data_IF_444412638958
#
_entry.id   IF_444412638958
#
_cell.length_a   1.000
_cell.length_b   1.000
_cell.length_c   1.000
_cell.angle_alpha   90.00
_cell.angle_beta   90.00
_cell.angle_gamma   90.00
#
_symmetry.space_group_name_H-M   'P 1'
#
loop_
_entity.id
_entity.type
_entity.pdbx_description
1 polymer ?
#
# COMPACT_ATOMS: atom_id res chain seq x y z
N UNK A 1 11.55 -12.70 9.58
CA UNK A 1 11.13 -12.52 10.99
C UNK A 1 9.62 -13.29 11.41
N UNK A 2 9.38 -14.62 11.35
CA UNK A 2 8.04 -14.97 11.46
C UNK A 2 7.70 -14.75 12.81
N UNK A 3 6.59 -13.94 12.66
CA UNK A 3 5.63 -13.79 13.89
C UNK A 3 4.88 -14.43 14.53
N UNK A 4 5.42 -15.04 15.62
CA UNK A 4 4.39 -16.41 15.76
C UNK A 4 3.03 -16.04 16.25
N UNK A 5 2.26 -16.36 15.59
CA UNK A 5 1.01 -16.59 15.10
C UNK A 5 0.13 -16.65 16.94
N UNK A 6 0.17 -15.43 17.92
CA UNK A 6 -0.61 -15.55 19.41
C UNK A 6 -1.98 -15.71 19.26
N UNK A 7 -2.85 -16.12 20.20
CA UNK A 7 -4.13 -16.52 20.27
C UNK A 7 -5.10 -15.00 19.77
N UNK A 8 -5.95 -15.48 18.73
CA UNK A 8 -6.31 -13.99 18.21
C UNK A 8 -6.20 -13.96 17.07
N UNK A 9 -5.25 -14.22 15.82
CA UNK A 9 -5.24 -14.31 14.47
C UNK A 9 -6.33 -15.11 13.70
N UNK A 10 -6.57 -16.07 14.16
CA UNK A 10 -7.84 -16.79 13.54
C UNK A 10 -8.91 -16.20 13.45
N UNK A 11 -9.53 -14.68 13.81
CA UNK A 11 -10.12 -14.35 14.23
C UNK A 11 -10.67 -13.09 13.04
N UNK A 12 -9.70 -13.05 12.76
CA UNK A 12 -9.45 -12.02 11.16
C UNK A 12 -8.84 -13.23 9.78
N UNK A 13 -9.81 -12.64 8.52
CA UNK A 13 -9.35 -12.92 7.73
C UNK A 13 -8.16 -12.97 6.96
N UNK A 14 -7.34 -13.63 6.10
CA UNK A 14 -6.05 -12.94 5.35
C UNK A 14 -5.99 -12.99 3.93
N UNK A 15 -7.46 -13.38 3.59
CA UNK A 15 -7.53 -13.05 2.13
C UNK A 15 -8.45 -11.59 2.40
N UNK A 16 -8.04 -11.16 1.49
CA UNK A 16 -9.05 -9.79 1.19
C UNK A 16 -10.18 -10.31 0.19
N UNK A 17 -10.96 -9.25 0.34
CA UNK A 17 -12.25 -9.81 -0.86
C UNK A 17 -11.26 -8.60 -1.65
N UNK A 18 -12.20 -8.68 -3.37
CA UNK A 18 -11.58 -7.74 -4.46
C UNK A 18 -11.69 -6.26 -4.02
N UNK A 19 -10.34 -5.67 -4.02
CA UNK A 19 -10.41 -4.11 -3.88
C UNK A 19 -10.52 -3.63 -5.35
N UNK A 20 -11.60 -3.21 -5.33
CA UNK A 20 -11.95 -2.50 -6.72
C UNK A 20 -12.66 -1.18 -6.56
N UNK A 21 -11.81 -0.29 -7.11
CA UNK A 21 -13.13 1.19 -7.28
C UNK A 21 -13.95 1.38 -8.39
N UNK A 22 -14.34 2.37 -8.98
CA UNK A 22 -15.16 2.60 -10.13
C UNK A 22 -14.54 2.64 -11.09
N UNK A 23 -12.86 3.09 -11.40
CA UNK A 23 -12.04 2.78 -12.66
C UNK A 23 -10.86 2.17 -11.82
N UNK A 24 -10.23 1.77 -10.97
CA UNK A 24 -8.71 0.72 -10.76
C UNK A 24 -9.33 -0.37 -9.67
N UNK A 25 -8.77 -1.23 -9.93
CA UNK A 25 -8.93 -2.22 -9.14
C UNK A 25 -7.52 -2.94 -8.96
N UNK A 26 -7.10 -3.42 -7.54
CA UNK A 26 -5.91 -4.17 -7.12
C UNK A 26 -5.71 -5.55 -7.86
N UNK A 27 -4.95 -6.14 -8.26
CA UNK A 27 -4.41 -7.34 -9.00
C UNK A 27 -3.25 -7.91 -8.42
N UNK A 28 -3.53 -9.03 -7.83
CA UNK A 28 -2.39 -9.52 -6.60
C UNK A 28 -1.14 -10.14 -8.00
N UNK A 29 0.09 -9.41 -7.33
CA UNK A 29 1.01 -9.41 -8.23
C UNK A 29 1.82 -10.85 -7.79
N UNK A 30 1.78 -11.20 -9.17
CA UNK A 30 2.64 -12.09 -9.42
C UNK A 30 3.80 -11.99 -10.66
N UNK A 31 4.62 -12.75 -11.21
CA UNK A 31 6.27 -13.31 -11.99
C UNK A 31 5.01 -12.40 -13.23
N UNK A 32 3.76 -12.51 -13.93
CA UNK A 32 3.40 -12.04 -15.12
C UNK A 32 3.43 -10.10 -15.03
N UNK A 33 3.18 -9.81 -13.60
CA UNK A 33 2.73 -8.27 -13.66
C UNK A 33 4.20 -7.51 -12.82
N UNK A 34 5.62 -8.36 -12.84
CA UNK A 34 6.60 -7.80 -12.65
C UNK A 34 7.08 -6.60 -13.31
N UNK A 35 7.16 -6.69 -14.69
CA UNK A 35 7.70 -5.64 -15.86
C UNK A 35 6.43 -4.18 -15.43
N UNK A 36 5.25 -4.45 -15.42
CA UNK A 36 4.42 -3.60 -15.00
C UNK A 36 4.46 -2.47 -13.87
N UNK A 37 4.94 -3.75 -12.79
CA UNK A 37 5.15 -3.07 -11.27
C UNK A 37 6.20 -2.29 -11.14
N UNK A 38 7.64 -2.89 -12.23
CA UNK A 38 8.65 -2.29 -12.33
C UNK A 38 8.41 -0.79 -13.05
N UNK A 39 7.95 -0.66 -14.03
CA UNK A 39 7.26 0.12 -14.74
C UNK A 39 6.81 1.65 -14.13
N UNK A 40 5.93 1.29 -13.05
CA UNK A 40 5.15 1.80 -12.21
C UNK A 40 6.20 2.47 -11.26
N UNK A 41 7.13 1.99 -10.51
CA UNK A 41 8.37 2.24 -9.87
C UNK A 41 8.90 3.21 -10.36
N UNK A 42 9.71 3.37 -11.78
CA UNK A 42 10.06 4.13 -12.49
C UNK A 42 9.65 5.07 -13.08
N UNK A 43 8.26 5.04 -13.05
CA UNK A 43 6.99 5.92 -13.57
C UNK A 43 6.90 7.16 -12.29
N UNK A 44 7.57 7.07 -10.92
CA UNK A 44 7.59 7.58 -10.33
C UNK A 44 8.69 8.05 -9.24
N UNK A 45 9.83 9.08 -10.22
CA UNK A 45 11.14 9.18 -9.93
C UNK A 45 10.76 10.59 -8.70
N UNK A 46 10.27 11.46 -8.46
CA UNK A 46 10.71 12.18 -7.26
C UNK A 46 10.14 11.58 -6.25
N UNK A 47 9.34 10.53 -5.98
CA UNK A 47 9.03 9.77 -5.11
C UNK A 47 10.66 8.88 -4.47
N UNK A 48 10.89 8.11 -5.32
CA UNK A 48 12.24 7.73 -5.35
C UNK A 48 13.19 8.40 -5.24
N UNK A 49 13.79 9.81 -5.38
CA UNK A 49 14.51 10.90 -5.02
C UNK A 49 14.46 11.39 -3.75
N UNK A 50 13.00 11.56 -3.44
CA UNK A 50 13.05 12.06 -2.07
C UNK A 50 13.03 10.88 -0.87
N UNK A 51 13.05 9.91 -1.18
CA UNK A 51 12.55 8.50 0.16
C UNK A 51 14.55 7.62 -0.50
N UNK A 52 14.43 7.63 -0.98
CA UNK A 52 16.13 6.81 -1.22
C UNK A 52 16.90 7.51 -1.55
N UNK A 53 16.92 8.35 -2.45
CA UNK A 53 17.98 9.83 -2.89
C UNK A 53 18.48 9.25 -4.23
N UNK A 54 17.46 8.56 -5.08
CA UNK A 54 17.90 8.43 -6.43
C UNK A 54 16.91 6.82 -7.38
N UNK A 55 16.99 6.91 -8.37
CA UNK A 55 15.71 6.26 -8.79
C UNK A 55 15.69 4.65 -8.36
N UNK A 56 14.66 3.63 -8.71
CA UNK A 56 14.62 2.27 -8.17
C UNK A 56 15.71 1.40 -8.52
N UNK A 57 16.10 0.66 -7.87
CA UNK A 57 17.24 -0.46 -8.77
C UNK A 57 16.44 -1.13 -10.27
N UNK A 58 16.72 -1.27 -10.86
CA UNK A 58 16.37 -1.98 -12.34
C UNK A 58 15.82 -3.68 -11.35
N UNK A 59 15.47 -4.13 -10.98
CA UNK A 59 15.05 -4.97 -9.92
C UNK A 59 14.25 -4.90 -8.60
N UNK A 60 13.97 -3.96 -8.98
CA UNK A 60 13.50 -2.86 -7.17
C UNK A 60 11.78 -3.85 -7.12
N UNK A 61 11.05 -4.81 -8.63
CA UNK A 61 10.02 -4.99 -8.40
C UNK A 61 10.10 -6.36 -7.94
N UNK A 62 10.97 -6.97 -8.75
CA UNK A 62 11.51 -8.76 -8.69
C UNK A 62 11.81 -8.78 -7.10
N UNK A 63 12.52 -8.03 -6.62
CA UNK A 63 13.19 -7.80 -5.07
C UNK A 63 11.43 -7.75 -4.15
N UNK A 64 10.80 -6.67 -4.64
CA UNK A 64 9.44 -6.62 -3.62
C UNK A 64 8.43 -7.50 -3.66
N UNK A 65 8.50 -9.00 -4.95
CA UNK A 65 7.83 -9.45 -4.61
C UNK A 65 8.62 -10.54 -4.07
N UNK A 66 9.49 -11.25 -4.53
CA UNK A 66 10.48 -11.90 -3.83
C UNK A 66 10.42 -12.08 -1.96
N UNK A 67 10.39 -10.35 -1.83
CA UNK A 67 9.95 -10.20 -0.46
C UNK A 67 8.85 -10.42 0.08
N UNK A 68 7.78 -10.29 -0.55
CA UNK A 68 6.37 -10.95 -0.14
C UNK A 68 5.44 -12.18 -0.18
N UNK A 69 6.92 -13.51 -0.94
CA UNK A 69 6.81 -14.37 -1.23
C UNK A 69 6.66 -15.36 0.19
N UNK A 70 7.64 -14.27 1.05
CA UNK A 70 8.07 -15.57 2.28
C UNK A 70 7.35 -14.94 3.55
N UNK A 71 5.65 -13.67 3.29
CA UNK A 71 5.16 -13.60 4.25
C UNK A 71 3.86 -13.63 3.89
N UNK A 72 3.42 -14.52 4.88
CA UNK A 72 1.79 -14.97 4.44
C UNK A 72 0.75 -13.55 5.14
N UNK A 73 1.34 -12.54 5.72
CA UNK A 73 0.42 -11.24 5.92
C UNK A 73 0.79 -10.30 5.40
N UNK A 74 1.87 -10.38 4.55
CA UNK A 74 2.39 -9.21 3.15
C UNK A 74 1.26 -9.31 1.92
N UNK A 75 0.51 -8.54 1.22
CA UNK A 75 -0.08 -8.33 -0.16
C UNK A 75 0.41 -7.49 -0.69
N UNK A 76 1.19 -7.87 -1.92
CA UNK A 76 1.55 -6.65 -2.94
C UNK A 76 0.27 -6.95 -4.47
N UNK A 77 -0.18 -5.59 -4.47
CA UNK A 77 -0.90 -5.58 -5.82
C UNK A 77 -0.61 -4.49 -6.62
N UNK A 78 -0.83 -4.93 -8.35
CA UNK A 78 -0.72 -4.04 -9.55
C UNK A 78 -1.79 -3.41 -9.50
N UNK A 79 -1.61 -2.36 -9.38
CA UNK A 79 -3.51 -0.96 -9.54
C UNK A 79 -3.43 -1.29 -11.24
N UNK A 80 -4.63 -1.73 -11.76
CA UNK A 80 -5.07 -1.62 -12.79
C UNK A 80 -5.84 -1.00 -13.56
N UNK A 81 -6.01 0.03 -14.30
CA UNK A 81 -7.43 0.82 -14.92
C UNK A 81 -8.46 -0.29 -15.35
N UNK A 82 -9.67 -0.23 -14.77
CA UNK A 82 -11.07 -0.82 -15.57
C UNK A 82 -10.90 -0.77 -16.84
N UNK A 83 -10.49 0.45 -17.46
CA UNK A 83 -10.83 0.65 -18.78
C UNK A 83 -9.95 -0.30 -19.40
N UNK A 84 -9.39 -1.09 -19.08
CA UNK A 84 -7.95 -2.05 -19.11
C UNK A 84 -6.39 -1.31 -19.31
N UNK A 85 -5.48 -1.61 -20.14
CA UNK A 85 -4.08 -0.80 -20.00
C UNK A 85 -3.61 -1.22 -18.76
N UNK A 86 -1.90 -1.13 -19.14
CA UNK A 86 -1.01 -1.27 -18.61
C UNK A 86 -1.43 -0.52 -16.82
N UNK A 87 -0.78 -1.73 -15.67
CA UNK A 87 -0.35 -0.53 -14.43
C UNK A 87 -0.47 0.43 -14.25
N UNK A 88 -1.08 1.17 -13.03
CA UNK A 88 -0.98 2.50 -12.95
C UNK A 88 0.21 2.74 -11.69
N UNK A 89 -0.19 2.09 -10.76
CA UNK A 89 0.45 2.27 -9.82
C UNK A 89 0.44 0.68 -8.68
N UNK A 90 1.00 0.54 -7.73
CA UNK A 90 1.50 -0.24 -6.65
C UNK A 90 0.79 -0.60 -5.11
N UNK A 91 0.41 -1.10 -4.98
CA UNK A 91 -0.19 -1.02 -3.62
C UNK A 91 0.61 -2.70 -2.64
N UNK A 92 1.28 -2.11 -1.63
CA UNK A 92 1.99 -3.08 -0.57
C UNK A 92 1.40 -2.74 0.90
N UNK A 93 0.76 -3.86 1.31
CA UNK A 93 -0.06 -4.31 2.63
C UNK A 93 0.05 -5.15 3.58
N UNK A 94 0.69 -5.03 4.25
CA UNK A 94 0.99 -5.58 5.95
C UNK A 94 -0.31 -5.74 6.54
N UNK A 95 -1.05 -7.18 6.67
CA UNK A 95 -2.15 -7.59 7.15
C UNK A 95 -1.51 -7.72 8.88
N UNK A 96 -2.34 -7.66 9.75
CA UNK A 96 -1.77 -7.57 11.26
C UNK A 96 -0.71 -7.10 11.65
N UNK A 97 -0.53 -5.64 11.37
CA UNK A 97 1.02 -5.12 11.08
C UNK A 97 0.31 -3.90 11.76
N UNK A 98 0.67 -3.21 13.56
CA UNK A 98 2.02 -3.98 13.98
C UNK A 98 1.09 -5.26 14.99
N UNK A 99 -0.08 -5.04 14.77
CA UNK A 99 -0.81 -5.60 15.97
C UNK A 99 -2.06 -6.74 15.27
N UNK A 100 -2.81 -7.54 15.46
CA UNK A 100 -4.14 -8.19 15.08
C UNK A 100 -4.99 -7.27 14.90
N UNK A 101 -5.57 -6.76 13.62
CA UNK A 101 -6.73 -6.13 13.46
C UNK A 101 -6.56 -4.58 12.89
N UNK A 102 -5.15 -4.59 12.58
CA UNK A 102 -4.21 -3.37 11.88
C UNK A 102 -3.94 -3.80 10.92
N UNK A 103 -4.39 -2.96 9.86
CA UNK A 103 -3.61 -3.12 8.60
C UNK A 103 -2.75 -2.23 8.05
N UNK A 104 -1.57 -2.54 7.52
CA UNK A 104 -0.71 -1.21 7.55
C UNK A 104 0.07 -1.18 5.88
N UNK A 105 -0.29 0.31 4.92
CA UNK A 105 0.11 0.36 4.00
C UNK A 105 1.95 1.29 3.99
N UNK A 106 1.96 -0.30 3.55
CA UNK A 106 3.88 0.16 3.16
C UNK A 106 4.08 0.99 1.80
N UNK A 107 3.06 1.00 0.90
CA UNK A 107 3.91 1.88 -0.30
C UNK A 107 1.83 2.12 -1.03
N UNK A 108 2.23 3.24 -0.89
CA UNK A 108 0.78 3.47 -2.30
C UNK A 108 1.43 4.05 -3.09
N UNK A 109 1.99 3.70 -5.02
CA UNK A 109 2.35 4.37 -5.52
C UNK A 109 1.97 4.70 -7.17
N UNK A 110 1.10 5.85 -7.29
CA UNK A 110 1.11 6.13 -8.91
C UNK A 110 1.88 6.55 -9.73
N UNK A 111 2.27 6.25 -11.53
CA UNK A 111 2.87 7.03 -11.74
C UNK A 111 3.10 8.41 -11.61
N UNK A 112 3.89 9.49 -12.15
CA UNK A 112 3.33 10.48 -11.70
C UNK A 112 2.55 10.78 -13.10
N UNK A 113 2.25 10.59 -13.80
CA UNK A 113 1.36 10.99 -15.05
C UNK A 113 0.07 10.01 -14.72
N UNK A 114 0.00 9.64 -13.70
CA UNK A 114 -1.17 9.03 -12.92
C UNK A 114 -2.12 9.44 -11.83
N UNK A 115 -0.93 10.46 -11.53
CA UNK A 115 -1.45 11.05 -10.04
C UNK A 115 -2.02 12.43 -10.48
N UNK A 116 -2.68 12.94 -8.83
CA UNK A 116 -3.88 13.85 -8.93
C UNK A 116 -5.46 13.85 -9.76
N UNK A 117 -5.51 12.64 -10.06
CA UNK A 117 -6.34 12.02 -11.13
C UNK A 117 -7.73 11.16 -10.37
N UNK A 118 -7.08 11.53 -8.80
CA UNK A 118 -8.26 10.72 -7.40
C UNK A 118 -8.25 9.44 -7.45
N UNK A 119 -7.07 8.55 -8.05
CA UNK A 119 -7.14 6.74 -7.64
C UNK A 119 -6.60 6.65 -6.63
N UNK A 120 -6.02 7.72 -6.06
CA UNK A 120 -4.89 7.25 -4.22
C UNK A 120 -6.51 7.26 -3.30
N UNK A 121 -7.43 8.05 -3.71
CA UNK A 121 -8.45 7.91 -2.87
C UNK A 121 -9.31 6.65 -2.81
N UNK A 122 -9.91 6.75 -4.27
CA UNK A 122 -10.25 5.40 -4.79
C UNK A 122 -9.55 4.34 -4.49
N UNK A 123 -8.39 3.87 -4.26
CA UNK A 123 -8.29 2.83 -4.29
C UNK A 123 -8.24 2.70 -2.49
N UNK A 124 -7.65 3.57 -1.76
CA UNK A 124 -7.97 3.78 -0.33
C UNK A 124 -8.71 3.30 -0.03
N UNK A 125 -10.67 4.18 -0.39
CA UNK A 125 -12.29 3.64 0.12
C UNK A 125 -12.23 1.91 -0.57
N UNK A 126 -11.14 1.43 -1.51
CA UNK A 126 -11.67 0.24 -2.00
C UNK A 126 -11.23 -1.19 -0.70
N UNK A 127 -9.95 -0.56 -0.64
CA UNK A 127 -9.01 -1.26 0.68
C UNK A 127 -9.86 -0.92 2.00
N UNK A 128 -10.05 0.20 2.66
CA UNK A 128 -10.90 0.18 3.82
C UNK A 128 -12.10 -0.59 3.66
N UNK A 129 -12.65 -1.17 2.42
CA UNK A 129 -13.87 -1.58 2.64
C UNK A 129 -13.96 -3.01 2.77
N UNK A 130 -12.63 -3.31 1.84
CA UNK A 130 -12.44 -4.71 1.99
C UNK A 130 -11.77 -5.23 3.45
N UNK A 131 -10.88 -4.56 4.05
CA UNK A 131 -10.57 -4.66 5.54
C UNK A 131 -11.38 -4.65 6.15
N UNK A 132 -12.76 -3.77 6.55
CA UNK A 132 -13.85 -4.18 7.26
C UNK A 132 -14.58 -5.37 7.11
N UNK A 133 -14.52 -5.68 5.79
CA UNK A 133 -15.25 -7.09 5.51
C UNK A 133 -14.46 -7.81 6.26
N UNK A 134 -13.42 -8.07 6.34
CA UNK A 134 -11.83 -9.37 7.01
C UNK A 134 -12.06 -8.74 8.89
N UNK A 135 -12.74 -7.83 9.26
CA UNK A 135 -12.69 -6.88 10.48
C UNK A 135 -12.02 -6.47 10.73
N UNK A 136 -10.92 -5.95 10.20
CA UNK A 136 -10.07 -4.94 10.46
C UNK A 136 -10.75 -3.63 11.09
N UNK A 137 -9.89 -2.97 11.85
CA UNK A 137 -10.13 -1.93 12.23
C UNK A 137 -9.80 -0.70 12.16
N UNK A 138 -8.29 -0.56 11.77
CA UNK A 138 -7.49 0.52 12.13
C UNK A 138 -6.36 0.36 10.89
N UNK A 139 -6.63 1.15 9.54
CA UNK A 139 -5.43 1.02 8.75
C UNK A 139 -4.44 2.40 9.20
N UNK A 140 -3.40 2.13 8.54
CA UNK A 140 -1.88 2.59 9.69
C UNK A 140 -0.80 2.80 8.15
N UNK A 141 -0.30 4.04 8.28
CA UNK A 141 0.90 4.15 7.34
C UNK A 141 1.96 4.99 8.15
N UNK A 142 3.19 5.14 6.98
CA UNK A 142 3.92 5.77 7.63
C UNK A 142 4.62 6.96 6.76
N UNK A 143 4.49 8.08 6.96
CA UNK A 143 4.92 9.50 5.96
C UNK A 143 6.24 10.24 6.71
N UNK A 144 7.62 10.11 5.80
CA UNK A 144 8.68 10.69 5.86
C UNK A 144 8.30 12.22 5.45
N UNK A 145 9.28 13.18 6.55
CA UNK A 145 9.03 14.45 6.79
C UNK A 145 9.14 15.17 5.54
N UNK A 146 10.09 14.25 4.56
CA UNK A 146 10.17 15.42 3.23
C UNK A 146 9.36 14.90 2.34
N UNK A 147 8.18 14.44 2.69
CA UNK A 147 7.06 14.03 1.50
C UNK A 147 5.82 15.11 2.23
N UNK A 148 5.72 16.08 2.22
CA UNK A 148 4.39 16.68 2.58
C UNK A 148 3.30 16.78 2.15
N UNK A 149 3.25 16.22 0.69
CA UNK A 149 2.39 16.14 -0.26
C UNK A 149 1.55 14.91 0.28
N UNK A 150 2.25 13.99 0.22
CA UNK A 150 1.96 12.39 1.04
C UNK A 150 0.84 12.89 2.35
N UNK A 151 1.51 13.76 3.43
CA UNK A 151 1.11 13.69 4.44
C UNK A 151 0.06 14.67 4.13
N UNK A 152 -0.26 15.84 3.56
CA UNK A 152 -1.44 16.53 2.88
C UNK A 152 -2.70 15.54 2.29
N UNK A 153 -1.95 15.00 1.22
CA UNK A 153 -2.96 13.59 0.86
C UNK A 153 -4.08 12.45 2.09
N UNK A 154 -2.75 12.19 2.74
CA UNK A 154 -3.50 10.98 3.73
C UNK A 154 -4.70 11.83 4.84
N UNK A 155 -3.81 13.27 5.54
CA UNK A 155 -4.80 13.68 5.73
C UNK A 155 -6.61 14.33 5.86
N UNK A 156 -5.99 14.66 4.03
CA UNK A 156 -7.09 15.02 3.34
C UNK A 156 -8.43 13.48 3.53
N UNK A 157 -7.92 12.61 3.44
CA UNK A 157 -8.65 11.21 3.03
C UNK A 157 -8.90 10.41 4.88
N UNK A 158 -8.77 11.31 6.01
CA UNK A 158 -9.12 11.41 6.77
C UNK A 158 -8.34 10.49 7.76
N UNK A 159 -7.02 10.32 7.78
CA UNK A 159 -6.13 9.99 8.25
C UNK A 159 -5.52 11.19 9.28
N UNK A 160 -5.14 10.70 10.56
CA UNK A 160 -4.46 11.72 11.31
C UNK A 160 -3.27 10.96 12.19
N UNK A 161 -2.39 12.17 12.16
CA UNK A 161 -1.01 11.96 12.68
C UNK A 161 -0.83 11.28 14.58
N UNK A 162 -1.22 9.98 14.73
CA UNK A 162 -0.44 9.10 15.83
C UNK A 162 0.91 9.31 16.86
N UNK A 163 1.63 9.30 16.33
CA UNK A 163 3.10 9.28 16.44
C UNK A 163 3.91 9.64 15.72
N UNK A 164 5.48 9.67 15.78
CA UNK A 164 6.36 9.76 15.03
C UNK A 164 7.08 8.25 15.40
N UNK A 165 8.09 7.95 14.78
CA UNK A 165 9.18 6.77 14.73
C UNK A 165 9.91 7.86 14.50
N UNK A 166 11.40 7.02 15.11
CA UNK A 166 12.78 7.16 14.62
C UNK A 166 13.10 8.11 13.58
N UNK A 167 14.13 9.08 13.19
CA UNK A 167 13.97 10.43 12.22
C UNK A 167 13.12 11.31 11.40
N UNK A 168 11.97 11.14 12.73
CA UNK A 168 10.62 12.08 12.19
C UNK A 168 9.89 11.25 11.51
N UNK A 169 10.07 10.30 11.11
CA UNK A 169 8.76 9.58 10.32
C UNK A 169 7.46 9.59 11.44
N UNK A 170 6.41 10.21 10.39
CA UNK A 170 5.08 10.33 10.92
C UNK A 170 4.45 9.20 10.82
N UNK A 171 3.84 8.68 11.83
CA UNK A 171 2.46 7.33 11.76
C UNK A 171 1.65 8.09 11.73
N UNK A 172 0.51 7.57 10.76
CA UNK A 172 -0.89 8.16 10.25
C UNK A 172 -1.84 6.38 10.64
N UNK A 173 -3.06 7.04 11.10
CA UNK A 173 -3.97 5.83 11.10
C UNK A 173 -5.20 6.60 11.36
N UNK A 174 -5.80 5.76 10.37
CA UNK A 174 -7.53 5.61 10.30
C UNK A 174 -8.46 4.58 11.09
N UNK A 175 -9.39 5.22 11.73
CA UNK A 175 -10.08 3.84 12.49
C UNK A 175 -11.05 3.88 11.57
N UNK A 176 -11.46 2.05 10.99
CA UNK A 176 -12.32 1.66 10.06
C UNK A 176 -14.04 1.21 10.61
N UNK A 177 -14.81 2.16 10.12
CA UNK A 177 -16.06 1.55 10.55
C UNK A 177 -16.89 0.74 9.45
#
# INVERSE_FOLDING_TARGET
>A
MVLERGPGFDAYGTELPPIEGARVRAVTADARLVRQIQACLEGAPDYFARTEGGPPGTDAAARLLADAEGDDLRRVYALVPLAGGPAVGVLDVYLHHPEPGVAHVALLLFREACQGLGYGKETTAALEDALVRCGFRTLRLSVGVENPEARAFWERIGFAEVGRLDRGVAVFEKKLA
#
